data_IF_472467405896
#
_entry.id   IF_472467405896
#
_cell.length_a   1.000
_cell.length_b   1.000
_cell.length_c   1.000
_cell.angle_alpha   90.00
_cell.angle_beta   90.00
_cell.angle_gamma   90.00
#
_symmetry.space_group_name_H-M   'P 1'
#
loop_
_entity.id
_entity.type
_entity.pdbx_description
1 polymer ?
#
# COMPACT_ATOMS: atom_id res chain seq x y z
N UNK A 1 -2.26 -7.58 26.62
CA UNK A 1 -1.56 -7.68 24.90
C UNK A 1 -2.58 -7.68 23.82
N UNK A 2 -2.95 -6.83 23.06
CA UNK A 2 -4.48 -6.60 21.99
C UNK A 2 -3.73 -7.41 20.69
N UNK A 3 -4.14 -8.30 19.98
CA UNK A 3 -3.95 -8.60 19.00
C UNK A 3 -5.50 -8.27 18.02
N UNK A 4 -4.99 -8.14 16.35
CA UNK A 4 -6.26 -7.85 15.74
C UNK A 4 -5.58 -9.26 14.15
N UNK A 5 -6.61 -9.13 13.76
CA UNK A 5 -7.01 -9.55 12.36
C UNK A 5 -7.20 -9.11 11.34
N UNK A 6 -6.94 -9.05 9.85
CA UNK A 6 -7.39 -8.26 8.80
C UNK A 6 -7.60 -9.41 8.28
N UNK A 7 -9.02 -9.39 7.31
CA UNK A 7 -9.39 -10.66 6.06
C UNK A 7 -9.87 -9.46 5.06
N UNK A 8 -9.46 -9.95 4.18
CA UNK A 8 -9.42 -9.46 2.83
C UNK A 8 -9.94 -10.10 1.94
N UNK A 9 -11.43 -9.93 1.46
CA UNK A 9 -12.86 -10.46 0.88
C UNK A 9 -12.42 -10.45 -0.78
N UNK A 10 -11.27 -9.78 -1.15
CA UNK A 10 -10.83 -9.44 -2.74
C UNK A 10 -10.58 -10.75 -3.08
N UNK A 11 -10.59 -11.44 -3.92
CA UNK A 11 -9.75 -12.29 -5.28
C UNK A 11 -8.47 -11.57 -5.07
N UNK A 12 -8.15 -10.62 -5.02
CA UNK A 12 -6.84 -10.07 -5.02
C UNK A 12 -6.46 -9.44 -3.61
N UNK A 13 -6.27 -10.36 -2.62
CA UNK A 13 -6.18 -10.06 -1.15
C UNK A 13 -4.25 -10.26 -1.16
N UNK A 14 -4.02 -11.30 -2.10
CA UNK A 14 -2.78 -12.12 -2.09
C UNK A 14 -1.92 -10.96 -2.62
N UNK A 15 -2.47 -9.93 -3.83
CA UNK A 15 -1.76 -8.72 -4.18
C UNK A 15 -1.52 -7.29 -2.95
N UNK A 16 -2.94 -7.36 -2.06
CA UNK A 16 -2.41 -6.59 -1.07
C UNK A 16 -1.47 -7.06 0.02
N UNK A 17 -1.53 -8.23 0.19
CA UNK A 17 -0.78 -9.13 1.40
C UNK A 17 0.76 -8.75 1.17
N UNK A 18 1.36 -8.74 -0.41
CA UNK A 18 2.72 -9.36 -0.06
C UNK A 18 3.21 -7.52 -0.30
N UNK A 19 2.43 -6.50 -0.35
CA UNK A 19 2.99 -5.09 -0.55
C UNK A 19 3.06 -4.16 0.26
N UNK A 20 2.21 -4.91 1.92
CA UNK A 20 2.52 -5.14 3.46
C UNK A 20 4.29 -5.10 3.55
N UNK A 21 4.69 -4.59 4.44
CA UNK A 21 5.81 -5.13 5.04
C UNK A 21 5.38 -6.17 6.47
N UNK A 22 6.11 -7.56 6.02
CA UNK A 22 5.93 -8.20 7.13
C UNK A 22 5.86 -7.67 8.26
N UNK A 23 6.31 -6.75 8.81
CA UNK A 23 6.23 -5.84 10.08
C UNK A 23 6.52 -4.42 10.00
N UNK A 24 5.82 -4.26 10.60
CA UNK A 24 5.05 -2.75 10.72
C UNK A 24 5.93 -2.53 11.99
N UNK A 25 6.81 -1.47 12.25
CA UNK A 25 7.64 -0.77 13.32
C UNK A 25 7.15 0.27 13.32
N UNK A 26 6.05 0.32 14.45
CA UNK A 26 5.20 2.15 14.55
C UNK A 26 5.89 2.39 15.86
N UNK A 27 6.60 3.65 16.09
CA UNK A 27 6.84 4.38 17.18
C UNK A 27 6.21 6.20 17.55
N UNK A 28 5.90 5.75 18.78
CA UNK A 28 6.00 7.74 18.74
C UNK A 28 4.46 8.10 18.04
N UNK A 29 3.78 7.23 17.98
CA UNK A 29 2.28 7.67 17.07
C UNK A 29 1.21 8.28 18.27
N UNK A 30 1.42 9.05 18.99
CA UNK A 30 -0.24 9.38 19.90
C UNK A 30 -1.47 8.49 19.19
N UNK A 31 -1.60 8.94 17.81
CA UNK A 31 -3.12 8.86 17.02
C UNK A 31 -3.32 7.26 16.97
N UNK A 32 -2.58 6.67 16.82
CA UNK A 32 -2.22 5.30 16.92
C UNK A 32 -2.55 4.52 18.83
N UNK A 33 -2.04 5.53 19.59
CA UNK A 33 -2.05 4.90 21.09
C UNK A 33 -3.68 5.49 21.45
N UNK A 34 -4.11 6.24 21.05
CA UNK A 34 -5.86 6.62 21.15
C UNK A 34 -6.24 5.36 20.70
N UNK A 35 -6.06 4.98 19.53
CA UNK A 35 -7.20 4.11 19.15
C UNK A 35 -6.66 2.93 19.54
N UNK A 36 -5.56 2.43 20.16
CA UNK A 36 -5.68 0.91 20.92
C UNK A 36 -6.03 1.04 22.58
N UNK A 37 -6.67 2.58 23.16
CA UNK A 37 -7.07 2.74 23.43
C UNK A 37 -8.83 2.66 23.82
N UNK A 38 -9.34 3.50 22.02
CA UNK A 38 -10.41 3.65 22.10
C UNK A 38 -10.67 1.94 22.14
N UNK A 39 -10.18 1.08 21.32
CA UNK A 39 -10.25 -0.62 20.80
C UNK A 39 -10.63 -1.44 22.30
N UNK A 40 -9.36 -1.30 23.69
CA UNK A 40 -9.37 -1.77 25.08
C UNK A 40 -10.42 -1.42 25.67
N UNK A 41 -11.19 -0.25 25.52
CA UNK A 41 -12.14 0.16 26.16
C UNK A 41 -12.96 -0.64 25.67
N UNK A 42 -13.82 -0.48 24.52
CA UNK A 42 -14.64 -1.20 23.59
C UNK A 42 -14.94 -2.53 23.59
N UNK A 43 -13.62 -3.42 23.77
CA UNK A 43 -13.46 -4.84 23.91
C UNK A 43 -13.56 -5.16 25.35
N UNK A 44 -13.80 -4.19 26.60
CA UNK A 44 -13.73 -4.64 27.67
C UNK A 44 -15.32 -4.69 28.43
N UNK A 45 -15.89 -3.57 27.41
CA UNK A 45 -17.42 -3.27 27.48
C UNK A 45 -18.43 -4.02 26.48
N UNK A 46 -19.31 -5.04 27.33
CA UNK A 46 -20.69 -5.64 26.59
C UNK A 46 -21.88 -4.44 25.90
N UNK A 47 -21.19 -3.65 24.96
CA UNK A 47 -22.15 -2.54 24.57
C UNK A 47 -22.69 -3.05 23.01
N UNK A 48 -24.25 -3.04 22.85
CA UNK A 48 -24.76 -2.61 21.63
C UNK A 48 -23.96 -2.15 20.42
N UNK A 49 -23.79 -3.01 19.49
CA UNK A 49 -22.85 -2.56 18.08
C UNK A 49 -21.22 -2.95 18.42
N UNK A 50 -21.11 -3.55 19.60
CA UNK A 50 -19.55 -3.78 20.36
C UNK A 50 -18.63 -3.94 18.86
N UNK A 51 -18.84 -5.31 18.30
CA UNK A 51 -18.16 -5.97 17.12
C UNK A 51 -18.05 -5.17 15.74
N UNK A 52 -19.51 -4.23 15.39
CA UNK A 52 -19.05 -3.04 14.51
C UNK A 52 -18.18 -2.50 15.00
N UNK A 53 -18.02 -1.86 15.99
CA UNK A 53 -17.22 -0.91 16.37
C UNK A 53 -15.61 -1.12 16.75
N UNK A 54 -15.44 -2.27 17.09
CA UNK A 54 -14.33 -3.00 17.09
C UNK A 54 -13.41 -2.91 15.58
N UNK A 55 -14.34 -3.63 14.97
CA UNK A 55 -13.91 -3.75 12.98
C UNK A 55 -14.06 -2.40 12.81
N UNK A 56 -14.67 -1.05 12.63
CA UNK A 56 -14.08 -0.09 12.19
C UNK A 56 -12.93 0.48 13.15
N UNK A 57 -12.71 0.76 14.38
CA UNK A 57 -11.55 0.85 14.83
C UNK A 57 -10.45 0.67 14.32
N UNK A 58 -10.41 -1.00 13.89
CA UNK A 58 -9.38 -1.89 13.74
C UNK A 58 -9.37 -1.48 12.52
N UNK A 59 -9.76 -1.22 11.55
CA UNK A 59 -9.60 -0.66 10.19
C UNK A 59 -8.94 0.32 9.78
N UNK A 60 -9.47 2.05 10.72
CA UNK A 60 -9.22 2.77 11.21
C UNK A 60 -7.12 2.25 11.30
N UNK A 61 -7.11 2.29 12.29
CA UNK A 61 -5.91 1.57 12.87
C UNK A 61 -4.45 0.91 11.95
N UNK A 62 -5.24 0.22 11.17
CA UNK A 62 -4.50 -0.33 10.09
C UNK A 62 -4.22 0.66 8.85
N UNK A 63 -4.85 1.52 8.46
CA UNK A 63 -4.62 2.61 7.77
C UNK A 63 -3.61 4.04 8.40
N UNK A 64 -3.85 3.75 9.80
CA UNK A 64 -2.88 4.90 10.43
C UNK A 64 -1.49 3.82 10.34
N UNK A 65 -1.22 2.83 11.00
CA UNK A 65 0.38 1.76 10.38
C UNK A 65 0.48 1.82 8.94
N UNK A 66 -0.28 2.03 7.86
CA UNK A 66 0.35 1.95 6.72
C UNK A 66 0.78 3.32 6.30
N UNK A 67 -0.04 4.33 7.05
CA UNK A 67 0.40 6.09 6.99
C UNK A 67 1.65 5.74 7.59
N UNK A 68 1.62 5.17 8.33
CA UNK A 68 3.18 5.24 9.39
C UNK A 68 4.23 4.94 8.33
N UNK A 69 4.15 4.07 8.19
CA UNK A 69 5.53 3.19 7.43
C UNK A 69 5.59 3.54 6.07
N UNK A 70 4.58 4.54 5.62
CA UNK A 70 5.16 5.14 4.53
C UNK A 70 6.39 6.43 4.64
N UNK A 71 5.45 7.51 5.78
CA UNK A 71 6.08 8.65 6.32
C UNK A 71 7.75 8.29 6.40
N UNK A 72 8.21 7.05 7.13
CA UNK A 72 9.19 6.74 7.56
C UNK A 72 10.73 6.13 6.96
N UNK A 73 10.78 6.61 5.70
CA UNK A 73 12.02 6.50 4.86
C UNK A 73 11.79 5.33 4.59
N UNK A 74 10.49 4.25 3.94
CA UNK A 74 10.34 3.13 3.74
C UNK A 74 11.06 2.46 2.58
N UNK A 75 11.74 1.52 2.57
CA UNK A 75 12.01 1.22 1.00
C UNK A 75 11.65 1.67 0.15
N UNK A 76 11.80 1.42 -0.95
CA UNK A 76 11.70 1.46 -2.39
C UNK A 76 10.29 0.13 -2.26
N UNK A 77 8.95 0.95 -2.49
CA UNK A 77 7.42 0.01 -3.06
C UNK A 77 6.15 0.33 -2.86
N UNK A 78 5.83 -0.38 -2.90
CA UNK A 78 4.64 0.25 -3.24
C UNK A 78 3.87 1.48 -1.76
N UNK A 79 3.76 1.20 -0.87
CA UNK A 79 3.61 1.89 0.11
C UNK A 79 3.90 3.22 -0.08
N UNK A 80 5.33 3.11 -0.44
CA UNK A 80 5.81 4.40 -0.58
C UNK A 80 5.40 5.07 -1.89
N UNK A 81 5.15 4.24 -2.91
CA UNK A 81 4.32 4.48 -4.14
C UNK A 81 3.09 5.30 -3.75
N UNK A 82 2.16 4.77 -3.24
CA UNK A 82 0.99 5.39 -2.95
C UNK A 82 0.92 5.90 -2.26
N UNK A 83 1.76 7.02 -1.16
CA UNK A 83 2.06 7.88 -0.40
C UNK A 83 2.68 8.87 -0.89
N UNK A 84 3.02 8.70 -2.32
CA UNK A 84 3.81 9.83 -3.08
C UNK A 84 2.53 10.63 -3.28
N UNK A 85 2.20 12.02 -3.24
CA UNK A 85 1.11 12.59 -3.47
C UNK A 85 0.44 12.46 -4.95
N UNK A 86 1.61 12.54 -5.94
CA UNK A 86 1.79 12.33 -7.51
C UNK A 86 1.68 10.83 -8.28
N UNK A 87 2.19 9.99 -7.39
CA UNK A 87 1.89 8.77 -7.98
C UNK A 87 0.81 7.95 -7.69
N UNK A 88 0.90 8.35 -6.28
CA UNK A 88 -0.69 8.13 -5.39
C UNK A 88 -2.17 8.07 -6.54
N UNK A 89 -2.04 8.61 -7.43
CA UNK A 89 -3.42 9.16 -8.42
C UNK A 89 -2.98 8.05 -9.11
N UNK A 90 -2.05 7.88 -9.79
CA UNK A 90 -1.61 6.52 -10.91
C UNK A 90 -1.89 5.34 -10.63
N UNK A 91 -1.09 5.01 -9.55
CA UNK A 91 -1.09 3.60 -8.99
C UNK A 91 -2.73 3.34 -8.74
N UNK A 92 -3.66 3.48 -7.92
CA UNK A 92 -4.83 2.65 -7.97
C UNK A 92 -5.36 2.87 -9.49
N UNK A 93 -5.49 3.63 -10.30
CA UNK A 93 -6.46 3.28 -11.26
C UNK A 93 -5.43 2.20 -12.28
N UNK A 94 -4.80 1.73 -11.75
CA UNK A 94 -4.06 -0.09 -12.82
C UNK A 94 -4.61 -0.78 -11.73
N UNK A 95 -4.49 -1.13 -10.82
CA UNK A 95 -5.38 -1.65 -9.90
C UNK A 95 -7.45 -2.05 -10.02
N UNK A 96 -7.36 -0.72 -10.19
CA UNK A 96 -8.74 -0.52 -10.93
C UNK A 96 -9.25 -1.40 -11.97
N UNK A 97 -8.28 -1.07 -13.09
CA UNK A 97 -8.95 -2.01 -14.24
C UNK A 97 -7.29 -2.56 -14.26
N UNK A 98 -7.48 -3.31 -14.16
CA UNK A 98 -6.27 -4.44 -14.65
C UNK A 98 -5.96 -4.83 -15.87
N UNK A 99 -7.12 -4.61 -16.55
CA UNK A 99 -7.39 -5.31 -18.12
C UNK A 99 -7.01 -4.07 -19.12
N UNK A 100 -6.94 -2.89 -18.79
CA UNK A 100 -6.97 -1.89 -19.35
C UNK A 100 -5.52 -2.05 -20.03
N UNK A 101 -5.04 -1.63 -21.25
CA UNK A 101 -3.79 -1.35 -21.91
C UNK A 101 -2.91 -0.43 -21.27
N UNK A 102 -2.44 -0.48 -19.74
CA UNK A 102 -1.93 0.93 -19.30
C UNK A 102 -0.22 1.04 -20.05
N UNK A 103 -0.35 2.27 -20.50
CA UNK A 103 0.96 2.87 -20.95
C UNK A 103 1.58 4.08 -20.07
N UNK A 104 3.12 4.11 -20.30
CA UNK A 104 3.43 5.14 -19.51
C UNK A 104 2.94 6.43 -19.85
N UNK A 105 2.53 6.36 -20.58
CA UNK A 105 1.86 7.85 -21.08
C UNK A 105 0.90 8.26 -20.58
N UNK A 106 -0.13 7.05 -20.58
CA UNK A 106 -1.43 7.55 -19.74
C UNK A 106 -1.53 7.56 -18.40
N UNK A 107 -0.46 6.65 -17.83
CA UNK A 107 -0.06 7.04 -15.96
C UNK A 107 0.74 7.75 -15.98
N UNK A 108 1.62 8.69 -16.91
CA UNK A 108 1.90 9.81 -16.62
C UNK A 108 0.75 10.91 -16.68
N UNK A 109 -0.23 10.99 -17.60
CA UNK A 109 -1.36 11.74 -17.77
C UNK A 109 -1.92 11.56 -16.18
N UNK A 110 -2.54 10.52 -15.78
CA UNK A 110 -3.01 10.38 -14.15
C UNK A 110 -2.39 11.19 -13.49
N UNK A 111 -0.72 10.89 -13.01
CA UNK A 111 -0.23 11.60 -12.68
C UNK A 111 -0.11 13.23 -12.65
N UNK A 112 -0.66 13.58 -13.50
CA UNK A 112 -0.41 15.04 -14.22
C UNK A 112 1.50 15.18 -14.06
N UNK A 113 2.31 14.35 -14.45
CA UNK A 113 3.54 14.42 -15.10
C UNK A 113 3.68 14.50 -16.65
N UNK A 114 5.49 14.52 -16.93
CA UNK A 114 5.48 14.13 -18.10
C UNK A 114 5.73 12.68 -18.16
N UNK A 115 5.77 11.79 -19.22
CA UNK A 115 6.84 10.82 -19.51
C UNK A 115 7.86 9.94 -18.90
N UNK A 116 9.06 10.92 -18.92
CA UNK A 116 9.93 11.08 -18.52
C UNK A 116 10.27 11.18 -16.76
N UNK A 117 9.56 12.00 -16.22
CA UNK A 117 9.17 12.33 -14.82
C UNK A 117 8.51 11.29 -14.38
N UNK A 118 7.33 11.07 -15.02
CA UNK A 118 6.56 9.68 -14.49
C UNK A 118 7.28 8.41 -13.79
N UNK A 119 8.24 8.33 -15.20
CA UNK A 119 9.05 6.83 -15.02
C UNK A 119 9.79 6.75 -14.04
N UNK A 120 11.27 7.84 -13.96
CA UNK A 120 12.21 8.33 -13.32
C UNK A 120 11.80 8.19 -11.46
N UNK A 121 10.34 9.00 -11.44
CA UNK A 121 9.75 8.97 -9.47
C UNK A 121 8.93 7.63 -9.74
N UNK A 122 8.58 7.03 -10.88
CA UNK A 122 8.03 5.43 -10.25
C UNK A 122 9.39 4.83 -10.13
N UNK A 123 10.22 4.59 -10.52
CA UNK A 123 11.12 3.31 -10.54
C UNK A 123 11.89 3.73 -9.32
N UNK A 124 12.32 5.24 -8.37
CA UNK A 124 12.59 5.78 -7.30
C UNK A 124 12.03 5.18 -6.08
N UNK A 125 10.33 5.27 -6.31
CA UNK A 125 9.78 5.35 -5.42
C UNK A 125 8.91 4.12 -4.98
N UNK A 126 8.74 2.97 -6.54
CA UNK A 126 8.43 1.67 -6.13
C UNK A 126 9.17 0.74 -6.20
N UNK A 127 10.59 1.01 -6.52
CA UNK A 127 11.92 0.12 -7.09
C UNK A 127 11.63 -0.64 -8.14
N UNK A 128 10.79 -0.57 -9.00
CA UNK A 128 10.60 -1.13 -10.39
C UNK A 128 10.54 -0.21 -11.21
N UNK A 129 10.17 -0.74 -12.70
CA UNK A 129 10.25 0.02 -13.74
C UNK A 129 8.45 0.17 -14.07
N UNK A 130 7.94 1.11 -14.25
CA UNK A 130 6.27 0.88 -14.82
C UNK A 130 5.65 -0.22 -15.46
N UNK A 131 6.65 -0.03 -16.72
CA UNK A 131 5.71 -1.38 -17.47
C UNK A 131 6.16 -3.15 -16.98
N UNK A 132 6.91 -2.75 -16.23
CA UNK A 132 7.70 -4.17 -15.35
C UNK A 132 6.88 -4.48 -14.49
N UNK A 133 6.14 -3.60 -13.32
CA UNK A 133 5.46 -4.05 -12.89
C UNK A 133 3.89 -3.64 -13.56
N UNK A 134 3.38 -3.08 -14.30
CA UNK A 134 2.28 -4.26 -14.79
C UNK A 134 2.07 -5.48 -15.56
N UNK A 135 3.59 -5.78 -15.30
CA UNK A 135 3.49 -7.50 -16.28
C UNK A 135 4.09 -8.58 -15.58
N UNK A 136 4.31 -7.94 -13.79
CA UNK A 136 4.60 -9.03 -13.01
C UNK A 136 3.09 -8.68 -11.78
N UNK A 137 1.62 -7.90 -12.98
CA UNK A 137 0.45 -8.05 -12.01
C UNK A 137 0.25 -6.93 -11.22
N UNK A 138 1.05 -6.04 -10.71
CA UNK A 138 1.18 -4.59 -10.48
C UNK A 138 2.30 -4.87 -9.12
N UNK A 139 3.06 -5.90 -9.57
CA UNK A 139 4.27 -6.44 -8.56
C UNK A 139 5.56 -6.08 -8.32
N UNK A 140 6.33 -5.44 -7.24
CA UNK A 140 7.83 -5.37 -6.76
C UNK A 140 7.74 -6.28 -5.37
N UNK A 141 8.46 -7.13 -6.07
CA UNK A 141 8.89 -8.36 -5.10
C UNK A 141 10.14 -8.29 -4.72
N UNK A 142 10.97 -7.91 -3.35
CA UNK A 142 12.35 -7.77 -3.08
C UNK A 142 13.01 -8.99 -3.15
N UNK A 143 13.63 -8.83 -4.24
CA UNK A 143 15.00 -9.84 -4.98
C UNK A 143 14.17 -10.99 -5.78
N UNK A 144 13.16 -10.79 -7.16
CA UNK A 144 12.95 -11.38 -7.77
C UNK A 144 13.27 -10.98 -9.26
N UNK A 145 12.71 -9.66 -9.73
CA UNK A 145 13.14 -9.35 -11.50
C UNK A 145 14.65 -8.39 -11.77
N UNK A 146 16.00 -9.50 -10.77
CA UNK A 146 16.70 -9.26 -11.37
C UNK A 146 17.78 -10.35 -12.53
N UNK A 147 17.01 -10.50 -13.37
CA UNK A 147 17.22 -10.95 -14.40
C UNK A 147 16.67 -12.20 -15.45
N UNK A 148 16.01 -10.55 -16.08
CA UNK A 148 15.63 -11.10 -17.93
C UNK A 148 15.89 -10.34 -18.36
N UNK A 149 16.87 -10.00 -19.39
CA UNK A 149 17.18 -8.53 -20.04
C UNK A 149 18.31 -8.62 -20.42
N UNK A 150 19.58 -9.63 -20.36
CA UNK A 150 20.45 -9.41 -20.93
C UNK A 150 20.72 -10.87 -21.97
N UNK A 151 20.18 -10.58 -23.08
CA UNK A 151 21.05 -11.04 -24.47
C UNK A 151 19.83 -10.79 -26.11
N UNK A 152 20.63 -10.48 -27.30
CA UNK A 152 20.07 -10.32 -28.47
C UNK A 152 18.97 -8.95 -28.28
#
# INVERSE_FOLDING_TARGET
MLAGRFAFGSPDAGLLLSLLPELIHVHGLKRIATLVQLVRNEAQDERPAREMVLGRLLAVRLIEAQRAAADNAAPPGLLRGLADAQLGSAIPCIHGDPRHEWTVERLAKEASMSRSVFFDRFRREVGVQPMEYLLCGGWPSPGTCCGAGMAA
#
